data_IF_410769228459
#
_entry.id   IF_410769228459
#
_cell.length_a   1.000
_cell.length_b   1.000
_cell.length_c   1.000
_cell.angle_alpha   90.00
_cell.angle_beta   90.00
_cell.angle_gamma   90.00
#
_symmetry.space_group_name_H-M   'P 1'
#
loop_
_entity.id
_entity.type
_entity.pdbx_description
1 polymer ?
#
# COMPACT_ATOMS: atom_id res chain seq x y z
N UNK A 1 21.84 -20.01 29.86
CA UNK A 1 21.82 -18.21 29.40
C UNK A 1 20.48 -18.22 28.06
N UNK A 2 19.82 -17.59 28.87
CA UNK A 2 18.50 -17.12 27.83
C UNK A 2 19.01 -15.80 27.86
N UNK A 3 19.21 -15.49 26.14
CA UNK A 3 18.75 -14.53 25.76
C UNK A 3 17.54 -13.91 25.83
N UNK A 4 17.07 -13.00 26.63
CA UNK A 4 15.93 -12.50 26.27
C UNK A 4 15.54 -11.22 25.21
N UNK A 5 14.55 -12.15 24.59
CA UNK A 5 14.07 -11.05 23.59
C UNK A 5 12.99 -9.88 24.13
N UNK A 6 13.46 -8.74 24.05
CA UNK A 6 13.31 -7.71 24.31
C UNK A 6 11.84 -7.58 24.10
N UNK A 7 10.54 -7.47 25.29
CA UNK A 7 9.23 -7.34 25.34
C UNK A 7 8.65 -6.63 24.09
N UNK A 8 8.24 -7.13 23.51
CA UNK A 8 7.33 -5.94 22.06
C UNK A 8 6.93 -5.09 22.40
N UNK A 9 6.94 -3.90 21.82
CA UNK A 9 5.91 -2.64 22.20
C UNK A 9 4.74 -3.72 21.70
N UNK A 10 3.70 -2.93 22.19
CA UNK A 10 1.71 -3.14 21.92
C UNK A 10 2.14 -3.17 19.93
N UNK A 11 1.19 -4.32 19.59
CA UNK A 11 1.07 -4.34 17.87
C UNK A 11 0.18 -3.15 17.78
N UNK A 12 1.57 -2.08 16.82
CA UNK A 12 0.73 -1.31 15.88
C UNK A 12 -0.33 -1.26 14.98
N UNK A 13 -1.26 -2.37 15.22
CA UNK A 13 -2.16 -3.21 14.21
C UNK A 13 -1.89 -3.26 12.98
N UNK A 14 -1.07 -3.50 12.32
CA UNK A 14 -1.40 -4.17 11.03
C UNK A 14 -1.30 -5.43 10.81
N UNK A 15 -1.54 -6.58 9.38
CA UNK A 15 -2.11 -7.57 9.48
C UNK A 15 -0.73 -8.48 9.95
N UNK A 16 -0.78 -9.48 10.77
CA UNK A 16 0.08 -10.66 10.96
C UNK A 16 -0.15 -11.52 9.30
N UNK A 17 0.94 -11.60 9.03
CA UNK A 17 1.41 -12.73 7.81
C UNK A 17 1.95 -13.71 8.19
N UNK A 18 2.14 -15.11 7.70
CA UNK A 18 2.68 -16.58 7.27
C UNK A 18 3.53 -16.07 6.20
N UNK A 19 4.88 -16.36 6.11
CA UNK A 19 5.42 -16.27 5.40
C UNK A 19 6.32 -17.68 5.44
N UNK A 20 6.69 -18.35 3.77
CA UNK A 20 7.57 -20.02 4.05
C UNK A 20 8.97 -19.68 3.18
N UNK A 21 9.77 -18.65 3.73
CA UNK A 21 10.90 -18.25 3.51
C UNK A 21 11.64 -19.69 2.89
N UNK A 22 12.38 -19.58 1.87
CA UNK A 22 13.66 -20.61 1.24
C UNK A 22 14.92 -20.36 2.56
N UNK A 23 15.16 -19.31 2.71
CA UNK A 23 15.83 -18.23 3.19
C UNK A 23 15.84 -17.73 4.19
N UNK A 24 16.49 -17.44 5.81
CA UNK A 24 16.03 -16.60 6.54
C UNK A 24 17.65 -15.98 7.12
N UNK A 25 17.75 -14.61 7.12
CA UNK A 25 19.01 -14.81 7.69
C UNK A 25 19.00 -13.42 8.60
N UNK A 26 19.33 -12.78 9.51
CA UNK A 26 19.31 -11.69 10.19
C UNK A 26 20.83 -11.29 9.90
N UNK A 27 20.34 -9.67 9.41
CA UNK A 27 21.61 -9.13 8.80
C UNK A 27 21.30 -7.38 9.31
N UNK A 28 22.61 -7.69 10.37
CA UNK A 28 23.15 -6.13 10.93
C UNK A 28 21.53 -5.75 11.96
N UNK A 29 20.59 -4.76 11.18
CA UNK A 29 19.66 -4.42 11.93
C UNK A 29 18.12 -4.81 11.69
N UNK A 30 18.27 -5.95 10.12
CA UNK A 30 17.20 -6.07 9.49
C UNK A 30 17.25 -7.65 9.68
N UNK A 31 16.31 -8.58 8.97
CA UNK A 31 16.01 -9.54 8.73
C UNK A 31 15.72 -10.06 7.28
N UNK A 32 16.65 -10.69 6.49
CA UNK A 32 16.62 -11.08 5.02
C UNK A 32 16.06 -12.28 4.87
N UNK A 33 15.11 -12.12 4.13
CA UNK A 33 14.30 -13.32 3.34
C UNK A 33 14.72 -13.64 2.11
N UNK A 34 14.47 -14.46 1.49
CA UNK A 34 13.77 -15.31 0.25
C UNK A 34 12.81 -15.74 0.27
N UNK A 35 11.44 -15.34 0.09
CA UNK A 35 10.63 -16.05 -0.41
C UNK A 35 9.50 -15.79 -2.08
N UNK A 36 8.99 -17.03 -1.81
CA UNK A 36 8.03 -17.67 -3.72
C UNK A 36 7.22 -16.20 -3.85
N UNK A 37 7.33 -15.82 -4.78
CA UNK A 37 6.72 -14.72 -5.24
C UNK A 37 4.85 -14.96 -5.00
N UNK A 38 4.25 -16.00 -5.27
CA UNK A 38 3.08 -15.96 -5.13
C UNK A 38 2.53 -15.75 -3.24
N UNK A 39 3.66 -16.18 -2.74
CA UNK A 39 2.91 -15.74 -1.48
C UNK A 39 3.02 -14.31 -1.03
N UNK A 40 3.98 -13.40 -1.66
CA UNK A 40 4.39 -12.00 -1.55
C UNK A 40 2.88 -11.21 -2.39
N UNK A 41 2.65 -11.65 -3.02
CA UNK A 41 1.82 -10.92 -3.96
C UNK A 41 -0.04 -11.50 -3.68
N UNK A 42 -0.21 -12.33 -2.71
CA UNK A 42 -0.89 -12.56 -1.96
C UNK A 42 -1.03 -11.30 -0.92
N UNK A 43 -0.41 -10.61 -0.45
CA UNK A 43 -0.03 -9.51 0.26
C UNK A 43 -0.98 -8.46 0.02
N UNK A 44 -0.63 -7.93 -1.68
CA UNK A 44 -1.15 -7.04 -2.50
C UNK A 44 -2.71 -7.00 -2.77
N UNK A 45 -3.51 -8.37 -2.83
CA UNK A 45 -4.59 -8.54 -3.55
C UNK A 45 -5.59 -7.99 -2.67
N UNK A 46 -6.42 -7.64 -3.48
CA UNK A 46 -7.68 -7.07 -2.93
C UNK A 46 -7.36 -4.87 -2.97
N UNK A 47 -8.71 -4.56 -3.46
CA UNK A 47 -8.78 -3.07 -3.72
C UNK A 47 -8.36 -1.86 -2.76
N UNK A 48 -8.33 -2.42 -1.11
CA UNK A 48 -7.96 -1.73 -0.16
C UNK A 48 -6.37 -2.23 0.52
N UNK A 49 -5.24 -3.18 -0.38
CA UNK A 49 -4.40 -3.65 0.13
C UNK A 49 -3.15 -2.79 0.52
N UNK A 50 -3.34 -1.33 -0.35
CA UNK A 50 -2.59 -0.38 -0.02
C UNK A 50 -2.71 0.70 1.23
N UNK A 51 -3.89 0.65 1.83
CA UNK A 51 -4.59 0.77 2.95
C UNK A 51 -4.43 0.06 4.10
N UNK A 52 -4.63 -1.39 3.56
CA UNK A 52 -4.32 -2.66 4.74
C UNK A 52 -3.09 -2.84 5.07
N UNK A 53 -2.21 -2.51 3.97
CA UNK A 53 -0.56 -2.28 4.37
C UNK A 53 0.51 -1.06 4.66
N UNK A 54 -0.25 -0.17 4.91
CA UNK A 54 0.15 1.15 4.79
C UNK A 54 0.78 1.53 4.46
N UNK A 55 1.04 1.63 3.08
CA UNK A 55 1.77 1.74 2.06
C UNK A 55 1.79 3.70 1.76
N UNK A 56 2.94 4.04 1.62
CA UNK A 56 3.09 5.31 0.80
C UNK A 56 2.35 6.14 -0.35
N UNK A 57 2.00 5.26 -0.88
CA UNK A 57 1.18 5.35 -2.27
C UNK A 57 0.43 4.04 -2.88
N UNK A 58 -0.42 4.10 -3.32
CA UNK A 58 -1.05 2.48 -4.04
C UNK A 58 -0.56 2.76 -5.39
N UNK A 59 -1.24 1.59 -6.01
CA UNK A 59 -0.65 1.00 -7.74
C UNK A 59 -0.75 2.46 -8.40
N UNK A 60 -0.15 2.50 -9.45
CA UNK A 60 -0.02 3.51 -10.76
C UNK A 60 -0.70 2.84 -11.85
N UNK A 61 -1.62 2.75 -12.28
CA UNK A 61 -2.15 2.22 -13.28
C UNK A 61 -1.92 2.77 -14.59
N UNK A 62 -1.49 2.31 -15.86
CA UNK A 62 -1.32 3.25 -16.95
C UNK A 62 -0.31 3.87 -16.98
N UNK A 63 0.94 3.59 -15.91
CA UNK A 63 2.03 4.60 -16.23
C UNK A 63 3.19 3.73 -17.12
N UNK A 64 3.87 4.54 -17.86
CA UNK A 64 5.10 3.65 -18.65
C UNK A 64 5.82 2.45 -18.08
N UNK A 65 5.93 3.23 -16.96
CA UNK A 65 6.88 2.51 -15.70
C UNK A 65 6.08 1.10 -15.04
N UNK A 66 5.07 1.27 -15.43
CA UNK A 66 4.27 -0.04 -14.51
C UNK A 66 3.76 -0.77 -15.63
N UNK A 67 3.32 -0.28 -16.92
CA UNK A 67 3.39 -1.09 -17.86
C UNK A 67 4.50 -1.89 -18.26
N UNK A 68 5.64 -1.55 -17.92
CA UNK A 68 6.75 -2.29 -18.38
C UNK A 68 7.21 -3.27 -17.20
N UNK A 69 6.89 -2.97 -15.71
CA UNK A 69 6.91 -3.95 -15.14
C UNK A 69 6.21 -5.12 -15.07
N UNK A 70 4.33 -4.87 -15.34
CA UNK A 70 3.61 -5.85 -15.87
C UNK A 70 4.38 -6.54 -17.07
N UNK A 71 4.86 -6.27 -18.25
CA UNK A 71 5.15 -6.94 -19.14
C UNK A 71 6.77 -7.43 -18.85
N UNK A 72 7.67 -7.26 -17.70
CA UNK A 72 8.57 -7.57 -17.74
C UNK A 72 7.76 -9.11 -16.54
N UNK A 73 7.14 -8.68 -15.59
CA UNK A 73 6.36 -9.93 -15.21
C UNK A 73 5.83 -10.69 -15.80
N UNK A 74 5.33 -10.67 -16.95
CA UNK A 74 4.56 -11.79 -18.26
C UNK A 74 5.76 -12.45 -19.16
N UNK A 75 7.13 -11.64 -19.16
CA UNK A 75 7.73 -12.33 -19.81
C UNK A 75 9.62 -13.43 -19.03
N UNK A 76 9.64 -12.81 -18.10
CA UNK A 76 10.61 -12.55 -17.42
C UNK A 76 10.36 -12.71 -15.84
N UNK A 77 9.36 -13.44 -15.10
CA UNK A 77 9.13 -13.07 -13.54
C UNK A 77 10.52 -13.45 -12.74
N UNK A 78 11.14 -15.15 -12.88
CA UNK A 78 12.31 -14.91 -12.36
C UNK A 78 13.43 -13.63 -12.53
N UNK A 79 13.11 -12.89 -13.00
CA UNK A 79 14.20 -11.24 -13.27
C UNK A 79 13.39 -10.53 -11.68
N UNK A 80 12.43 -10.60 -11.09
CA UNK A 80 12.00 -9.56 -10.32
C UNK A 80 12.56 -9.87 -9.24
N UNK A 81 13.37 -11.23 -9.34
CA UNK A 81 14.32 -11.60 -7.88
C UNK A 81 15.49 -10.92 -7.92
N UNK A 82 16.16 -10.23 -8.95
CA UNK A 82 17.28 -9.72 -9.10
C UNK A 82 17.64 -8.52 -8.94
N UNK A 83 17.01 -7.27 -8.87
CA UNK A 83 17.19 -6.07 -8.77
C UNK A 83 16.34 -5.88 -7.43
N UNK A 84 16.67 -5.09 -6.48
CA UNK A 84 16.33 -4.71 -5.29
C UNK A 84 15.46 -5.52 -4.40
N UNK A 85 15.01 -5.00 -3.06
CA UNK A 85 14.74 -5.60 -2.04
C UNK A 85 13.01 -5.46 -1.79
N UNK A 86 11.98 -6.05 -1.78
CA UNK A 86 10.79 -5.85 -0.85
C UNK A 86 10.70 -5.53 0.16
N UNK A 87 10.66 -4.24 0.66
CA UNK A 87 10.93 -3.78 1.60
C UNK A 87 9.82 -3.97 2.69
N UNK A 88 9.51 -4.75 4.04
CA UNK A 88 8.66 -4.74 5.10
C UNK A 88 9.01 -4.00 6.42
N UNK A 89 7.97 -3.54 7.28
CA UNK A 89 8.09 -2.62 8.45
C UNK A 89 7.53 -3.95 9.06
N UNK A 90 7.79 -4.26 10.20
CA UNK A 90 6.71 -5.38 11.24
C UNK A 90 7.14 -4.81 12.58
N UNK A 91 6.19 -5.00 13.29
CA UNK A 91 6.08 -4.32 15.00
C UNK A 91 7.14 -6.19 15.46
N UNK A 92 6.54 -7.13 15.30
CA UNK A 92 8.08 -8.29 15.56
C UNK A 92 7.52 -9.30 14.43
N UNK A 93 8.86 -10.40 14.26
CA UNK A 93 8.94 -11.30 13.48
C UNK A 93 9.47 -12.55 14.30
N UNK A 94 8.55 -13.68 14.38
CA UNK A 94 8.71 -14.75 15.25
C UNK A 94 8.78 -16.00 14.85
N UNK A 95 9.63 -17.00 15.01
CA UNK A 95 9.49 -18.69 13.79
C UNK A 95 8.12 -18.92 14.22
N UNK A 96 7.53 -19.48 13.51
CA UNK A 96 6.52 -20.56 13.75
C UNK A 96 7.20 -21.71 13.78
N UNK A 97 7.75 -22.26 15.29
CA UNK A 97 8.20 -22.98 15.24
C UNK A 97 6.97 -24.58 14.82
N UNK A 98 7.12 -25.38 13.89
CA UNK A 98 6.49 -26.80 13.95
C UNK A 98 7.54 -27.57 14.58
N UNK A 99 7.36 -28.65 14.59
CA UNK A 99 8.39 -29.80 15.46
C UNK A 99 9.20 -30.37 14.10
N UNK A 100 10.53 -29.66 13.62
CA UNK A 100 11.51 -30.01 13.12
C UNK A 100 11.48 -28.61 11.50
N UNK A 101 12.62 -28.01 12.06
CA UNK A 101 13.31 -26.53 10.62
C UNK A 101 12.27 -25.65 10.76
N UNK A 102 13.02 -24.16 10.91
CA UNK A 102 11.84 -23.08 11.21
C UNK A 102 11.75 -22.40 9.83
N UNK A 103 10.92 -23.39 9.21
CA UNK A 103 10.31 -23.65 7.89
C UNK A 103 9.15 -22.45 7.15
N UNK A 104 8.71 -21.68 8.36
CA UNK A 104 7.93 -20.47 8.62
C UNK A 104 8.01 -19.19 9.25
N UNK A 105 7.70 -18.26 9.29
CA UNK A 105 7.87 -17.01 9.81
C UNK A 105 6.14 -15.87 10.10
N UNK A 106 6.49 -15.85 11.28
CA UNK A 106 5.43 -14.95 11.47
C UNK A 106 5.98 -13.64 11.17
N UNK A 107 5.32 -12.87 10.57
CA UNK A 107 5.10 -11.42 10.76
C UNK A 107 4.27 -10.53 11.26
N UNK A 108 4.01 -9.95 12.80
CA UNK A 108 2.87 -8.98 12.85
C UNK A 108 3.54 -7.94 12.96
N UNK A 109 2.08 -6.99 12.61
CA UNK A 109 2.18 -5.99 12.39
C UNK A 109 2.78 -5.36 11.08
N UNK A 110 2.08 -6.11 10.25
CA UNK A 110 3.05 -5.78 8.76
C UNK A 110 2.65 -4.71 7.97
N UNK A 111 3.60 -4.11 7.86
CA UNK A 111 3.75 -2.66 6.93
C UNK A 111 4.36 -3.06 5.27
N UNK A 112 3.98 -2.38 4.39
CA UNK A 112 5.13 -2.73 3.23
C UNK A 112 5.77 -1.26 3.18
N UNK A 113 7.14 -0.79 2.82
CA UNK A 113 7.37 0.47 3.01
C UNK A 113 8.01 0.29 1.59
N UNK A 114 8.21 -0.40 0.84
CA UNK A 114 8.56 -0.23 -0.64
C UNK A 114 8.25 -1.87 -1.11
N UNK A 115 8.03 -1.66 -2.92
CA UNK A 115 7.93 -2.66 -3.57
C UNK A 115 6.42 -3.14 -3.79
N UNK A 116 5.49 -1.95 -3.67
CA UNK A 116 3.97 -2.38 -4.03
C UNK A 116 4.01 -1.64 -5.36
N UNK A 117 4.59 -1.26 -6.37
CA UNK A 117 4.15 -1.06 -7.55
C UNK A 117 4.59 -3.26 -8.12
N UNK A 118 5.86 -3.11 -7.55
CA UNK A 118 6.44 -4.57 -8.29
C UNK A 118 5.56 -5.85 -7.84
N UNK A 119 5.38 -5.67 -6.44
CA UNK A 119 4.20 -7.02 -6.44
C UNK A 119 2.82 -6.99 -6.99
N UNK A 120 2.16 -5.48 -6.94
CA UNK A 120 0.89 -5.60 -7.76
C UNK A 120 1.04 -5.30 -8.99
N UNK A 121 2.54 -5.30 -10.30
CA UNK A 121 2.17 -6.11 -11.02
C UNK A 121 2.14 -7.72 -11.44
N UNK A 122 3.01 -8.08 -10.32
CA UNK A 122 3.11 -9.55 -10.28
C UNK A 122 1.65 -10.40 -10.16
N UNK A 123 1.39 -9.04 -9.26
CA UNK A 123 -0.37 -9.46 -8.89
C UNK A 123 -1.51 -9.63 -10.23
N UNK A 124 -1.31 -8.60 -10.62
CA UNK A 124 -2.01 -8.77 -12.13
C UNK A 124 -1.93 -9.92 -13.32
N UNK A 125 -0.16 -10.39 -13.48
CA UNK A 125 0.65 -11.15 -13.77
C UNK A 125 -0.08 -12.53 -13.55
N UNK A 126 -0.27 -12.55 -12.18
CA UNK A 126 -0.75 -14.01 -11.60
C UNK A 126 -2.19 -14.39 -11.74
N UNK A 127 -3.07 -13.47 -11.56
CA UNK A 127 -4.56 -13.45 -12.24
C UNK A 127 -4.64 -13.57 -13.41
N UNK A 128 -3.92 -13.26 -14.52
CA UNK A 128 -4.05 -13.27 -15.78
C UNK A 128 -3.16 -14.97 -15.89
N UNK A 129 -1.97 -15.04 -15.70
CA UNK A 129 -1.41 -16.45 -16.22
C UNK A 129 -1.54 -16.86 -15.33
N UNK A 130 -2.36 -17.30 -14.15
CA UNK A 130 -2.10 -18.12 -13.01
C UNK A 130 -0.47 -18.62 -12.11
N UNK A 131 -0.60 -19.69 -11.14
CA UNK A 131 -0.01 -19.30 -10.17
C UNK A 131 1.30 -20.39 -10.52
N UNK A 132 1.21 -21.04 -11.65
CA UNK A 132 2.54 -21.83 -12.07
C UNK A 132 3.72 -20.92 -12.71
N UNK A 133 3.06 -20.10 -13.38
CA UNK A 133 3.85 -18.70 -14.01
C UNK A 133 5.07 -18.42 -12.91
N UNK A 134 4.77 -17.64 -11.66
CA UNK A 134 5.33 -17.75 -10.62
C UNK A 134 6.27 -18.52 -9.61
N UNK A 135 5.93 -20.10 -9.93
CA UNK A 135 6.17 -20.82 -8.82
C UNK A 135 7.30 -20.90 -8.60
N UNK A 136 8.35 -20.77 -10.22
CA UNK A 136 9.89 -20.20 -9.55
C UNK A 136 10.65 -19.42 -9.29
N UNK A 137 9.62 -18.43 -9.29
CA UNK A 137 9.75 -16.67 -8.59
C UNK A 137 10.36 -16.38 -7.50
N UNK A 138 11.92 -16.26 -7.05
CA UNK A 138 12.12 -15.82 -5.86
C UNK A 138 11.78 -14.45 -5.50
N UNK A 139 11.54 -13.22 -4.48
CA UNK A 139 11.98 -12.15 -4.36
C UNK A 139 12.14 -12.18 -3.17
N UNK A 140 13.59 -11.49 -2.97
CA UNK A 140 14.18 -10.87 -2.02
C UNK A 140 13.35 -9.78 -0.80
N UNK A 141 13.50 -10.26 0.37
CA UNK A 141 12.65 -9.25 1.17
C UNK A 141 13.28 -8.76 2.79
N UNK A 142 13.53 -7.86 2.89
CA UNK A 142 14.06 -7.02 3.66
C UNK A 142 12.75 -6.78 4.58
N UNK A 143 13.22 -7.20 5.84
CA UNK A 143 11.77 -6.80 7.23
C UNK A 143 13.04 -6.38 8.02
N UNK A 144 12.15 -4.38 8.80
CA UNK A 144 13.09 -3.85 9.91
C UNK A 144 11.99 -4.04 10.62
N UNK A 145 12.73 -4.20 12.16
CA UNK A 145 11.47 -3.82 13.18
C UNK A 145 11.83 -2.82 14.15
N UNK A 146 11.14 -2.35 15.35
CA UNK A 146 11.11 -1.16 16.06
C UNK A 146 11.13 0.05 15.71
N UNK A 147 12.59 0.14 15.79
CA UNK A 147 12.87 1.70 15.45
C UNK A 147 13.32 1.71 14.12
N UNK A 148 14.21 0.73 13.67
CA UNK A 148 14.42 1.00 12.18
C UNK A 148 13.52 0.67 11.13
N UNK A 149 12.28 0.23 11.77
CA UNK A 149 11.37 0.22 10.97
C UNK A 149 10.69 1.88 10.52
N UNK A 150 10.89 2.76 11.79
CA UNK A 150 10.72 4.21 11.33
C UNK A 150 11.53 4.52 10.68
N UNK A 151 13.25 4.29 10.87
CA UNK A 151 14.25 4.88 10.17
C UNK A 151 14.04 4.69 9.02
N UNK A 152 13.65 3.23 8.25
CA UNK A 152 12.99 2.42 6.87
C UNK A 152 12.30 3.45 6.07
N UNK A 153 10.69 3.76 6.96
CA UNK A 153 10.10 4.82 6.93
C UNK A 153 10.46 5.55 5.98
N UNK A 154 11.08 6.29 7.06
CA UNK A 154 11.39 8.14 6.71
C UNK A 154 12.87 7.49 5.21
N UNK A 155 13.48 7.18 5.34
CA UNK A 155 14.60 7.04 4.26
C UNK A 155 13.75 6.80 3.03
N UNK A 156 12.97 5.43 2.87
CA UNK A 156 12.16 4.93 1.22
C UNK A 156 11.22 6.33 1.10
N UNK A 157 10.63 6.98 1.91
CA UNK A 157 9.76 8.21 1.57
C UNK A 157 10.54 9.09 1.54
N UNK A 158 11.94 9.43 1.45
CA UNK A 158 12.53 10.49 1.32
C UNK A 158 12.94 9.64 -0.38
N UNK A 159 13.33 8.76 -0.68
CA UNK A 159 13.62 8.54 -1.83
C UNK A 159 12.54 8.32 -2.88
N UNK A 160 11.80 8.28 -2.49
CA UNK A 160 10.04 8.21 -3.11
C UNK A 160 10.04 9.74 -4.04
N UNK A 161 10.32 10.70 -3.29
CA UNK A 161 9.93 11.95 -3.66
C UNK A 161 11.20 12.48 -4.56
N UNK A 162 12.20 11.78 -4.55
CA UNK A 162 13.33 12.36 -5.55
C UNK A 162 13.05 11.03 -7.06
N UNK A 163 12.42 10.05 -6.84
CA UNK A 163 12.01 9.20 -8.28
C UNK A 163 10.93 9.80 -8.73
N UNK A 164 10.05 9.93 -7.95
CA UNK A 164 8.31 10.59 -8.49
C UNK A 164 7.85 11.93 -8.09
N UNK A 165 8.13 12.61 -9.00
CA UNK A 165 7.43 14.30 -8.33
C UNK A 165 5.49 13.86 -7.93
N UNK A 166 5.49 13.81 -7.08
CA UNK A 166 4.13 13.32 -6.69
C UNK A 166 3.25 13.99 -7.51
N UNK A 167 2.46 13.56 -8.03
CA UNK A 167 0.94 14.38 -9.05
C UNK A 167 -0.25 14.16 -7.95
N UNK A 168 -1.37 15.31 -8.28
CA UNK A 168 -2.46 15.42 -7.83
C UNK A 168 -3.03 14.21 -7.28
N UNK A 169 -2.91 13.13 -8.30
CA UNK A 169 -3.57 12.08 -8.66
C UNK A 169 -3.24 10.78 -7.35
N UNK A 170 -2.09 10.84 -6.94
CA UNK A 170 -1.43 10.38 -5.77
C UNK A 170 -1.98 10.30 -4.36
N UNK A 171 -2.52 11.65 -3.79
CA UNK A 171 -3.08 11.97 -2.69
C UNK A 171 -4.82 11.73 -2.80
N UNK A 172 -5.22 11.07 -3.42
CA UNK A 172 -6.36 10.43 -3.57
C UNK A 172 -6.79 9.25 -2.83
N UNK A 173 -5.65 8.29 -2.45
CA UNK A 173 -5.81 7.63 -1.47
C UNK A 173 -6.07 8.07 0.01
N UNK A 174 -5.58 9.28 0.06
CA UNK A 174 -5.41 9.81 1.93
C UNK A 174 -6.93 10.28 1.95
N UNK A 175 -7.28 11.04 1.38
CA UNK A 175 -8.61 11.42 1.50
C UNK A 175 -10.19 11.24 1.11
N UNK A 176 -10.23 10.10 0.70
CA UNK A 176 -11.77 9.13 0.16
C UNK A 176 -12.09 8.10 1.65
N UNK A 177 -11.81 8.57 2.83
CA UNK A 177 -11.68 8.03 3.70
C UNK A 177 -12.52 8.82 4.89
N UNK A 178 -12.68 10.00 4.77
CA UNK A 178 -13.54 11.06 5.90
C UNK A 178 -14.16 11.97 4.95
N UNK A 179 -15.31 12.14 4.41
CA UNK A 179 -16.03 13.11 3.91
C UNK A 179 -17.71 11.53 3.65
N UNK A 180 -18.35 11.40 4.75
CA UNK A 180 -19.71 10.77 4.07
C UNK A 180 -20.20 11.68 4.55
N UNK A 181 -21.05 12.47 3.15
CA UNK A 181 -22.31 12.62 3.20
C UNK A 181 -23.13 13.54 4.39
N UNK A 182 -23.06 14.66 4.11
CA UNK A 182 -24.42 15.64 4.60
C UNK A 182 -24.80 16.41 3.24
N UNK A 183 -25.63 15.57 2.43
CA UNK A 183 -26.41 16.93 1.21
C UNK A 183 -27.43 17.61 1.88
N UNK A 184 -27.39 19.00 1.45
CA UNK A 184 -27.94 19.80 1.80
C UNK A 184 -29.52 19.16 1.20
N UNK A 185 -30.65 20.24 2.57
CA UNK A 185 -32.04 20.62 2.20
C UNK A 185 -32.35 21.57 2.73
N UNK A 186 -32.74 22.68 1.96
CA UNK A 186 -33.62 23.77 2.52
C UNK A 186 -32.96 25.55 2.03
N UNK A 187 -33.05 25.95 1.07
CA UNK A 187 -33.24 27.24 0.73
C UNK A 187 -34.42 27.95 1.20
N UNK A 188 -34.09 28.30 2.24
CA UNK A 188 -35.10 29.34 2.81
C UNK A 188 -35.18 31.04 2.11
N UNK A 189 -36.57 30.91 1.78
CA UNK A 189 -36.88 32.11 0.43
C UNK A 189 -36.82 33.52 1.55
N UNK A 190 -36.51 34.54 1.08
CA UNK A 190 -36.92 35.88 1.74
C UNK A 190 -38.57 35.90 1.84
N UNK A 191 -38.93 36.39 2.65
CA UNK A 191 -40.57 37.47 2.73
C UNK A 191 -40.86 37.87 1.89
N UNK A 192 -42.10 38.38 2.26
CA UNK A 192 -42.51 39.74 0.75
C UNK A 192 -43.27 40.25 1.95
N UNK A 193 -43.43 41.57 1.95
CA UNK A 193 -44.39 42.62 2.26
C UNK A 193 -44.99 43.41 0.90
N UNK A 194 -46.10 43.55 1.19
CA UNK A 194 -47.07 44.26 0.00
C UNK A 194 -47.55 45.54 0.17
N UNK A 195 -47.66 46.14 -1.17
CA UNK A 195 -48.49 47.05 -1.06
C UNK A 195 -47.68 48.50 -1.53
N UNK A 196 -47.91 49.33 -2.38
CA UNK A 196 -49.18 49.69 -3.13
C UNK A 196 -49.33 50.36 -4.73
N UNK A 197 -50.32 49.80 -4.93
CA UNK A 197 -50.85 50.26 -6.05
C UNK A 197 -51.25 51.97 -6.33
N UNK A 198 -50.83 52.36 -7.63
CA UNK A 198 -51.74 53.50 -8.00
C UNK A 198 -51.50 53.21 -9.67
N UNK A 199 -52.14 53.81 -10.37
CA UNK A 199 -52.03 53.78 -12.17
C UNK A 199 -52.21 54.90 -12.43
N UNK A 200 -52.81 55.20 -13.94
CA UNK A 200 -51.69 55.16 -14.87
C UNK A 200 -51.94 56.95 -15.57
N UNK A 201 -50.92 57.19 -16.41
CA UNK A 201 -51.63 58.43 -17.45
C UNK A 201 -50.98 58.08 -18.68
N UNK A 202 -51.03 57.98 -19.62
CA UNK A 202 -51.00 58.87 -21.20
C UNK A 202 -51.98 59.70 -21.71
N UNK A 203 -51.82 60.43 -22.82
CA UNK A 203 -51.09 60.74 -23.26
C UNK A 203 -51.38 62.67 -23.30
N UNK A 204 -51.30 63.70 -23.74
CA UNK A 204 -50.84 63.56 -25.75
C UNK A 204 -49.56 64.52 -26.16
N UNK A 205 -49.77 64.20 -27.81
CA UNK A 205 -49.16 65.14 -28.46
C UNK A 205 -48.83 66.46 -29.02
N UNK A 206 -47.33 66.21 -29.48
CA UNK A 206 -47.14 67.17 -30.33
C UNK A 206 -46.14 66.97 -31.39
#
# INVERSE_FOLDING_TARGET
MNEGFPDAPAPSGGPSILLRPLSASRFSRSFHLEVPAAELVGLVTGADSARRLRTARGYLHDTPETLALEQRARESPEDFGLPGWIVLGADTLVPARSEGFADRVWIHGTELIDGHQRLRAMALVLDELGPDHLARTLLKVEVYCGAERERARRLFGCADRYRNIRNAQDWAVRSAGGASSNSAVGRGRTRPTSSTATRPRSPPST
#
